data_IF_846437194642
#
_entry.id   IF_846437194642
#
_cell.length_a   1.000
_cell.length_b   1.000
_cell.length_c   1.000
_cell.angle_alpha   90.00
_cell.angle_beta   90.00
_cell.angle_gamma   90.00
#
_symmetry.space_group_name_H-M   'P 1'
#
loop_
_entity.id
_entity.type
_entity.pdbx_description
1 polymer ?
#
# COMPACT_ATOMS: atom_id res chain seq x y z
N UNK A 1 -12.31 -14.35 -0.48
CA UNK A 1 -11.39 -13.84 -1.29
C UNK A 1 -11.78 -13.08 -2.21
N UNK A 2 -12.66 -12.99 -3.01
CA UNK A 2 -13.10 -12.32 -4.09
C UNK A 2 -13.39 -10.98 -3.11
N UNK A 3 -14.04 -10.63 -2.29
CA UNK A 3 -14.48 -9.57 -1.50
C UNK A 3 -13.55 -9.01 -1.18
N UNK A 4 -11.94 -9.28 -0.62
CA UNK A 4 -10.55 -8.62 -0.44
C UNK A 4 -10.06 -8.44 -1.68
N UNK A 5 -10.06 -9.21 -2.28
CA UNK A 5 -9.85 -8.93 -3.21
C UNK A 5 -10.34 -7.05 -4.53
N UNK A 6 -11.30 -7.31 -4.35
CA UNK A 6 -12.35 -5.96 -4.35
C UNK A 6 -12.44 -4.74 -3.67
N UNK A 7 -12.05 -4.63 -2.36
CA UNK A 7 -12.11 -3.84 -1.63
C UNK A 7 -10.86 -3.33 -1.54
N UNK A 8 -9.55 -4.08 -1.66
CA UNK A 8 -8.10 -3.52 -2.06
C UNK A 8 -7.68 -3.48 -3.37
N UNK A 9 -8.25 -3.17 -4.40
CA UNK A 9 -8.49 -2.97 -6.17
C UNK A 9 -9.25 -1.47 -5.68
N UNK A 10 -10.11 -1.00 -4.50
CA UNK A 10 -11.00 0.56 -4.59
C UNK A 10 -10.07 0.87 -3.67
N UNK A 11 -9.31 0.55 -2.53
CA UNK A 11 -8.53 1.36 -1.70
C UNK A 11 -7.01 1.57 -2.53
N UNK A 12 -6.73 1.20 -3.35
CA UNK A 12 -5.41 1.38 -4.51
C UNK A 12 -5.78 2.34 -5.55
N UNK A 13 -7.25 2.15 -5.85
CA UNK A 13 -7.78 3.19 -7.24
C UNK A 13 -7.91 4.58 -6.24
N UNK A 14 -8.45 4.49 -5.34
CA UNK A 14 -8.83 6.00 -4.31
C UNK A 14 -6.79 6.30 -3.65
N UNK A 15 -6.16 5.59 -3.48
CA UNK A 15 -4.68 6.43 -3.40
C UNK A 15 -4.33 6.64 -4.46
N UNK A 16 -4.21 6.31 -5.62
CA UNK A 16 -4.00 6.45 -7.09
C UNK A 16 -4.43 8.05 -7.57
N UNK A 17 -5.34 8.09 -7.36
CA UNK A 17 -6.49 9.42 -8.07
C UNK A 17 -6.45 10.72 -7.43
N UNK A 18 -5.98 10.37 -5.81
CA UNK A 18 -6.12 11.42 -4.99
C UNK A 18 -4.26 12.09 -4.98
N UNK A 19 -3.37 11.36 -4.96
CA UNK A 19 -2.22 11.65 -5.10
C UNK A 19 -1.25 12.06 -6.30
N UNK A 20 -2.39 11.75 -8.19
CA UNK A 20 -1.54 12.04 -8.97
C UNK A 20 -2.30 13.55 -9.18
N UNK A 21 -3.04 14.19 -8.30
CA UNK A 21 -3.44 15.28 -8.75
C UNK A 21 -2.96 16.63 -8.08
N UNK A 22 -1.87 16.15 -7.20
CA UNK A 22 -1.40 17.38 -6.50
C UNK A 22 0.37 17.71 -7.38
N UNK A 23 0.46 17.51 -7.83
CA UNK A 23 1.72 17.84 -8.91
C UNK A 23 1.38 18.76 -10.28
N UNK A 24 1.13 20.11 -9.44
CA UNK A 24 2.03 21.47 -10.21
C UNK A 24 3.36 21.74 -10.00
N UNK A 25 4.10 21.99 -10.78
CA UNK A 25 5.77 21.95 -10.61
C UNK A 25 6.13 22.81 -10.03
N UNK A 26 7.04 22.50 -8.60
CA UNK A 26 8.46 22.93 -8.45
C UNK A 26 9.08 22.02 -7.31
N UNK A 27 10.69 22.42 -6.91
CA UNK A 27 11.13 21.51 -7.31
C UNK A 27 12.37 21.01 -5.90
N UNK A 28 12.26 19.75 -5.97
CA UNK A 28 13.79 19.26 -4.85
C UNK A 28 14.20 19.62 -3.68
N UNK A 29 13.23 18.81 -2.93
CA UNK A 29 13.59 18.48 -1.32
C UNK A 29 12.77 17.49 -0.69
N UNK A 30 12.05 16.75 -0.85
CA UNK A 30 10.82 15.92 -0.01
C UNK A 30 11.18 14.78 -1.04
N UNK A 31 12.18 14.27 -2.38
CA UNK A 31 11.92 13.26 -2.84
C UNK A 31 12.66 12.07 -2.23
N UNK A 32 13.63 12.07 -1.33
CA UNK A 32 13.89 11.25 -0.68
C UNK A 32 13.78 9.95 0.40
N UNK A 33 13.15 10.86 1.59
CA UNK A 33 12.17 10.35 2.24
C UNK A 33 11.21 9.62 1.45
N UNK A 34 10.45 10.26 0.93
CA UNK A 34 8.98 9.17 0.26
C UNK A 34 9.50 8.26 -1.12
N UNK A 35 10.36 8.19 -1.23
CA UNK A 35 11.20 6.90 -1.93
C UNK A 35 11.33 5.39 -0.51
N UNK A 36 12.12 6.42 0.49
CA UNK A 36 12.18 5.02 1.58
C UNK A 36 11.01 4.40 1.90
N UNK A 37 9.68 4.86 2.28
CA UNK A 37 8.05 4.98 2.77
C UNK A 37 7.67 3.72 1.61
N UNK A 38 8.14 3.70 -0.01
CA UNK A 38 7.66 2.88 -1.11
C UNK A 38 8.40 1.83 -0.62
N UNK A 39 9.55 1.62 -0.39
CA UNK A 39 10.16 -0.12 -0.14
C UNK A 39 9.93 -0.85 0.53
N UNK A 40 9.60 0.31 1.75
CA UNK A 40 9.26 -0.83 3.21
C UNK A 40 7.45 -1.25 2.90
N UNK A 41 6.92 -0.25 2.22
CA UNK A 41 5.54 -0.80 1.94
C UNK A 41 5.22 -1.87 0.83
N UNK A 42 6.35 -2.14 0.05
CA UNK A 42 6.48 -3.07 -0.91
C UNK A 42 7.29 -4.30 -0.40
N UNK A 43 7.97 -4.44 0.72
CA UNK A 43 8.67 -5.59 1.16
C UNK A 43 7.38 -6.16 2.30
N UNK A 44 6.96 -4.97 2.79
CA UNK A 44 5.52 -5.90 3.76
C UNK A 44 4.70 -6.87 2.51
N UNK A 45 4.35 -5.92 1.59
CA UNK A 45 2.89 -6.63 0.35
C UNK A 45 3.58 -8.20 0.19
N UNK A 46 5.28 -7.77 -0.18
CA UNK A 46 5.99 -9.48 -0.89
C UNK A 46 5.74 -10.17 0.48
N UNK A 47 6.18 -9.94 1.71
CA UNK A 47 6.36 -10.63 2.98
C UNK A 47 5.14 -11.41 3.08
N UNK A 48 3.35 -10.53 3.11
CA UNK A 48 2.50 -11.24 3.39
C UNK A 48 2.07 -12.11 1.48
N UNK A 49 2.31 -11.72 0.66
CA UNK A 49 2.15 -12.81 -0.05
C UNK A 49 2.85 -14.15 0.15
N UNK A 50 3.91 -14.22 0.48
CA UNK A 50 4.79 -15.12 1.04
C UNK A 50 4.05 -15.88 1.97
N UNK A 51 3.33 -15.25 3.15
CA UNK A 51 2.91 -16.12 4.00
C UNK A 51 1.68 -17.27 3.76
N UNK A 52 0.92 -15.85 2.97
CA UNK A 52 -0.27 -16.75 2.00
C UNK A 52 -0.13 -17.81 1.58
N UNK A 53 1.07 -17.98 0.79
CA UNK A 53 1.27 -19.11 -0.05
C UNK A 53 2.00 -19.66 0.61
N UNK A 54 2.66 -20.26 1.81
CA UNK A 54 3.15 -21.41 2.49
C UNK A 54 2.01 -21.64 3.15
N UNK A 55 0.99 -21.19 3.89
CA UNK A 55 -0.53 -21.50 4.56
C UNK A 55 -0.77 -22.21 2.93
N UNK A 56 -0.78 -22.08 2.08
CA UNK A 56 -1.93 -22.64 0.69
C UNK A 56 -1.11 -23.84 0.79
N UNK A 57 0.04 -24.33 0.77
CA UNK A 57 0.85 -25.31 0.67
C UNK A 57 0.72 -26.08 1.94
N UNK A 58 0.69 -25.64 2.82
CA UNK A 58 0.42 -26.22 4.24
C UNK A 58 -1.06 -27.01 4.36
N UNK A 59 -1.78 -26.10 3.78
CA UNK A 59 -3.16 -26.77 3.69
C UNK A 59 -3.55 -28.03 2.76
N UNK A 60 -2.55 -27.82 1.75
CA UNK A 60 -2.58 -29.25 0.66
C UNK A 60 -1.66 -30.18 1.06
N UNK A 61 -1.01 -30.26 1.76
CA UNK A 61 -0.30 -31.03 2.74
C UNK A 61 -1.11 -31.42 3.36
N UNK A 62 -1.82 -30.97 4.82
CA UNK A 62 -3.16 -31.27 5.68
C UNK A 62 -3.71 -31.95 4.90
N UNK A 63 -4.65 -31.69 3.98
CA UNK A 63 -5.84 -32.06 3.45
C UNK A 63 -5.90 -33.47 2.80
N UNK A 64 -4.31 -33.88 2.45
CA UNK A 64 -3.87 -35.52 2.16
C UNK A 64 -4.37 -36.58 3.16
N UNK A 65 -4.55 -36.04 4.33
CA UNK A 65 -5.06 -36.92 5.43
C UNK A 65 -6.54 -37.45 5.27
N UNK A 66 -7.24 -37.00 4.48
CA UNK A 66 -8.69 -37.19 4.23
C UNK A 66 -8.72 -37.98 2.98
N UNK A 67 -8.95 -39.59 3.27
CA UNK A 67 -9.35 -40.88 2.50
C UNK A 67 -10.23 -40.27 1.45
N UNK A 68 -9.47 -39.73 0.34
CA UNK A 68 -10.67 -39.20 -1.07
C UNK A 68 -10.81 -40.78 -1.33
N UNK A 69 -12.33 -41.20 -1.39
CA UNK A 69 -12.94 -42.24 -2.25
C UNK A 69 -12.78 -42.00 -3.70
N UNK A 70 -12.40 -40.90 -4.28
CA UNK A 70 -12.34 -40.45 -5.31
C UNK A 70 -11.27 -41.19 -6.50
N UNK A 71 -10.22 -40.77 -5.69
CA UNK A 71 -8.98 -41.22 -6.10
C UNK A 71 -8.72 -43.15 -6.28
N UNK A 72 -7.59 -43.36 -6.87
CA UNK A 72 -6.77 -44.50 -7.54
C UNK A 72 -6.61 -44.83 -5.35
N UNK A 73 -7.11 -46.04 -5.26
CA UNK A 73 -6.00 -47.03 -4.18
C UNK A 73 -5.03 -47.12 -3.44
N UNK A 74 -4.66 -47.21 -2.51
CA UNK A 74 -3.28 -47.26 -1.87
C UNK A 74 -2.89 -48.69 -2.66
N UNK A 75 -1.87 -48.88 -3.37
CA UNK A 75 -1.62 -50.47 -3.39
C UNK A 75 -1.10 -51.25 -2.46
N UNK A 76 -0.67 -50.02 -1.16
CA UNK A 76 0.00 -50.61 0.33
C UNK A 76 -1.36 -50.87 0.82
N UNK A 77 -2.15 -50.37 0.77
CA UNK A 77 -3.74 -50.75 1.56
C UNK A 77 -4.16 -52.01 1.34
N UNK A 78 -4.21 -52.00 -0.37
CA UNK A 78 -5.01 -52.88 -0.76
C UNK A 78 -4.46 -54.45 -1.10
N UNK A 79 -2.95 -54.18 -0.75
CA UNK A 79 -2.24 -55.28 -0.74
C UNK A 79 -2.32 -56.43 0.64
N UNK A 80 -2.98 -55.94 1.69
CA UNK A 80 -3.16 -56.13 3.04
C UNK A 80 -4.07 -57.47 3.36
N UNK A 81 -5.00 -57.72 2.16
CA UNK A 81 -6.40 -58.78 1.99
C UNK A 81 -5.95 -59.10 0.51
N UNK A 82 -5.16 -59.04 -0.22
CA UNK A 82 -5.29 -59.47 -1.56
C UNK A 82 -4.28 -60.12 -2.27
N UNK A 83 -4.07 -61.15 -2.47
CA UNK A 83 -2.32 -61.34 -3.54
C UNK A 83 -2.21 -60.62 -4.56
N UNK A 84 -0.63 -60.04 -4.76
CA UNK A 84 -0.27 -59.30 -5.28
C UNK A 84 -0.54 -59.54 -7.04
N UNK A 85 -0.19 -60.63 -7.62
CA UNK A 85 -0.57 -61.26 -8.83
C UNK A 85 -2.24 -60.53 -9.61
N UNK A 86 -2.80 -60.51 -8.73
CA UNK A 86 -4.07 -60.34 -8.77
C UNK A 86 -4.19 -58.33 -8.80
N UNK A 87 -3.86 -58.18 -8.28
CA UNK A 87 -3.57 -56.74 -7.93
C UNK A 87 -2.89 -55.59 -9.21
N UNK A 88 -1.63 -56.83 -9.76
CA UNK A 88 -0.96 -56.16 -10.98
C UNK A 88 -1.67 -56.03 -11.99
N UNK A 89 -2.66 -56.70 -12.87
CA UNK A 89 -3.62 -56.35 -13.60
C UNK A 89 -4.62 -55.05 -13.89
N UNK A 90 -4.74 -54.33 -12.31
CA UNK A 90 -4.93 -53.78 -11.97
C UNK A 90 -4.79 -52.10 -11.73
N UNK A 91 -3.23 -52.09 -12.02
CA UNK A 91 -2.84 -50.85 -11.71
C UNK A 91 -2.91 -49.94 -12.41
N UNK A 92 -3.09 -48.73 -12.25
CA UNK A 92 -3.30 -47.30 -12.59
C UNK A 92 -1.71 -46.98 -13.44
N UNK A 93 -1.81 -46.64 -14.77
CA UNK A 93 0.01 -46.07 -15.23
C UNK A 93 -0.11 -44.97 -15.13
N UNK A 94 -0.73 -44.15 -14.16
CA UNK A 94 -0.75 -43.01 -14.64
C UNK A 94 0.25 -42.45 -12.81
N UNK A 95 -0.28 -42.84 -11.94
CA UNK A 95 -0.16 -43.13 -10.51
C UNK A 95 0.58 -44.40 -9.78
N UNK A 96 0.79 -45.58 -10.65
CA UNK A 96 1.04 -46.77 -9.84
C UNK A 96 0.24 -47.07 -8.79
N UNK A 97 -0.94 -46.60 -8.83
CA UNK A 97 -1.95 -47.43 -7.45
C UNK A 97 -2.93 -48.07 -8.04
N UNK A 98 -3.70 -48.62 -7.25
CA UNK A 98 -5.03 -49.48 -8.15
C UNK A 98 -5.92 -48.55 -8.53
N UNK A 99 -6.07 -48.94 -9.58
CA UNK A 99 -7.24 -48.13 -10.52
C UNK A 99 -8.37 -47.98 -9.98
N UNK A 100 -9.40 -47.05 -9.47
CA UNK A 100 -10.73 -46.50 -8.93
C UNK A 100 -11.21 -45.92 -10.51
N UNK A 101 -12.34 -46.34 -10.81
CA UNK A 101 -13.13 -46.08 -11.65
C UNK A 101 -12.87 -46.08 -12.97
N UNK A 102 -11.79 -47.78 -13.35
CA UNK A 102 -10.68 -47.80 -14.46
C UNK A 102 -11.51 -47.72 -15.53
N UNK A 103 -10.30 -46.58 -16.51
CA UNK A 103 -10.63 -45.97 -18.05
C UNK A 103 -9.67 -47.46 -18.46
N UNK A 104 -9.84 -47.76 -19.79
CA UNK A 104 -8.69 -48.47 -20.51
C UNK A 104 -8.56 -47.50 -21.57
N UNK A 105 -7.29 -47.27 -22.26
CA UNK A 105 -6.97 -46.43 -23.75
C UNK A 105 -7.28 -47.43 -24.43
N UNK A 106 -8.06 -46.69 -25.43
CA UNK A 106 -7.65 -47.57 -27.40
C UNK A 106 -7.20 -46.33 -28.03
N UNK A 107 -6.19 -46.93 -28.14
CA UNK A 107 -5.47 -45.82 -29.27
C UNK A 107 -4.64 -46.95 -30.10
N UNK A 108 -4.67 -46.15 -31.58
CA UNK A 108 -4.26 -47.69 -32.76
C UNK A 108 -2.93 -47.61 -32.50
N UNK A 109 -1.82 -46.62 -31.76
CA UNK A 109 -0.60 -46.78 -31.63
C UNK A 109 -0.55 -48.15 -30.41
N UNK A 110 -1.53 -48.27 -29.71
CA UNK A 110 -0.84 -49.19 -28.28
C UNK A 110 -1.94 -50.30 -29.20
N UNK A 111 -2.56 -51.03 -30.10
CA UNK A 111 -3.18 -51.89 -30.50
C UNK A 111 -3.11 -53.16 -30.74
N UNK A 112 -0.94 -52.87 -30.92
CA UNK A 112 -0.37 -54.37 -31.20
C UNK A 112 0.39 -54.78 -29.59
N UNK A 113 0.57 -54.32 -28.87
CA UNK A 113 0.94 -54.73 -27.47
C UNK A 113 -0.67 -55.33 -26.73
N UNK A 114 -0.18 -56.60 -26.52
CA UNK A 114 -0.83 -57.97 -25.42
C UNK A 114 -1.33 -56.65 -24.22
N UNK A 115 -1.38 -56.19 -23.75
CA UNK A 115 -1.13 -55.49 -22.75
C UNK A 115 -2.27 -54.23 -22.87
N UNK A 116 -3.31 -54.22 -22.09
CA UNK A 116 -4.21 -53.56 -21.57
C UNK A 116 -3.96 -52.57 -20.81
N UNK A 117 -4.06 -51.23 -21.40
CA UNK A 117 -3.64 -50.01 -20.52
C UNK A 117 -4.53 -49.47 -19.65
N UNK A 118 -4.95 -49.25 -18.49
CA UNK A 118 -5.53 -49.29 -17.05
C UNK A 118 -5.21 -47.48 -16.77
N UNK A 119 -6.01 -46.77 -16.76
CA UNK A 119 -5.74 -45.32 -15.64
C UNK A 119 -7.10 -45.37 -14.49
N UNK A 120 -6.57 -44.62 -14.02
CA UNK A 120 -8.26 -43.73 -12.82
C UNK A 120 -8.65 -43.07 -13.63
N UNK A 121 -10.06 -42.73 -13.40
CA UNK A 121 -10.68 -41.85 -14.12
C UNK A 121 -10.09 -40.10 -13.75
N UNK A 122 -10.24 -40.14 -12.90
CA UNK A 122 -9.58 -38.81 -11.79
C UNK A 122 -7.72 -38.49 -12.15
N UNK A 123 -7.59 -39.62 -12.15
CA UNK A 123 -5.79 -39.54 -12.24
C UNK A 123 -6.29 -39.15 -14.31
N UNK A 124 -6.68 -40.26 -14.97
CA UNK A 124 -6.78 -39.29 -16.33
C UNK A 124 -7.35 -38.49 -16.31
N UNK A 125 -8.54 -37.65 -16.19
CA UNK A 125 -9.07 -35.85 -16.03
C UNK A 125 -8.04 -35.11 -15.88
N UNK A 126 -7.55 -35.45 -14.57
CA UNK A 126 -6.32 -34.24 -13.83
C UNK A 126 -5.01 -34.39 -14.82
N UNK A 127 -4.98 -35.49 -15.86
CA UNK A 127 -3.65 -35.54 -16.74
C UNK A 127 -3.61 -34.87 -17.51
N UNK A 128 -4.87 -35.20 -18.54
CA UNK A 128 -5.35 -34.55 -19.30
C UNK A 128 -5.44 -32.94 -19.39
N UNK A 129 -5.98 -32.83 -19.23
CA UNK A 129 -5.57 -31.00 -18.17
C UNK A 129 -4.60 -30.81 -18.04
N UNK A 130 -3.44 -31.24 -17.63
CA UNK A 130 -2.33 -30.53 -17.48
C UNK A 130 -1.24 -30.99 -18.80
N UNK A 131 -1.65 -32.05 -19.86
CA UNK A 131 -0.75 -32.53 -20.87
C UNK A 131 -2.01 -32.17 -21.64
N UNK A 132 -2.11 -30.77 -22.21
CA UNK A 132 -3.16 -30.57 -23.44
C UNK A 132 -3.67 -31.79 -24.18
N UNK A 133 -4.55 -32.52 -23.68
CA UNK A 133 -4.99 -33.75 -24.11
C UNK A 133 -4.23 -34.95 -24.87
N UNK A 134 -3.04 -35.02 -24.28
CA UNK A 134 -1.70 -36.05 -25.01
C UNK A 134 -2.49 -37.16 -24.29
N UNK A 135 -2.09 -38.29 -25.19
CA UNK A 135 -2.25 -39.79 -24.40
C UNK A 135 -0.98 -40.05 -23.26
N UNK A 136 -1.44 -40.84 -21.49
CA UNK A 136 -0.53 -40.56 -20.73
C UNK A 136 0.62 -41.50 -21.22
N UNK A 137 0.55 -42.31 -22.50
CA UNK A 137 1.72 -43.44 -22.69
C UNK A 137 2.82 -43.10 -23.36
N UNK A 138 2.26 -42.13 -24.52
CA UNK A 138 3.11 -42.03 -26.14
C UNK A 138 2.87 -40.47 -25.97
N UNK A 139 2.34 -39.93 -25.93
CA UNK A 139 2.20 -38.17 -26.03
C UNK A 139 1.40 -37.62 -27.24
N UNK A 140 1.42 -39.12 -27.79
CA UNK A 140 0.72 -38.57 -29.20
C UNK A 140 -1.09 -37.77 -29.07
N UNK A 141 -1.73 -37.52 -30.09
CA UNK A 141 -2.86 -36.51 -29.89
C UNK A 141 -3.81 -37.69 -30.67
N UNK A 142 -5.01 -37.60 -30.05
CA UNK A 142 -6.36 -38.09 -30.24
C UNK A 142 -6.07 -39.89 -29.46
N UNK A 143 -6.27 -39.80 -28.31
CA UNK A 143 -6.67 -41.21 -27.68
C UNK A 143 -8.15 -41.30 -27.57
N UNK A 144 -8.40 -42.28 -27.57
CA UNK A 144 -9.65 -42.63 -27.03
C UNK A 144 -9.74 -43.63 -25.42
N UNK A 145 -10.54 -43.36 -24.91
CA UNK A 145 -10.57 -43.96 -24.09
C UNK A 145 -12.15 -44.35 -23.58
N UNK A 146 -12.30 -45.44 -23.21
CA UNK A 146 -13.41 -45.97 -22.66
C UNK A 146 -13.39 -46.48 -21.38
N UNK A 147 -14.47 -46.95 -20.84
CA UNK A 147 -15.04 -47.22 -19.23
C UNK A 147 -14.69 -49.03 -19.48
N UNK A 148 -13.79 -49.43 -18.90
CA UNK A 148 -13.47 -50.77 -18.54
C UNK A 148 -14.80 -51.58 -17.52
N UNK A 149 -15.80 -51.67 -17.74
CA UNK A 149 -16.79 -52.40 -16.71
C UNK A 149 -16.13 -53.96 -15.66
N UNK A 150 -15.31 -54.50 -16.92
CA UNK A 150 -14.85 -56.00 -16.48
C UNK A 150 -14.07 -55.74 -14.56
N UNK A 151 -13.05 -54.43 -14.90
CA UNK A 151 -11.80 -53.95 -14.04
C UNK A 151 -12.76 -53.04 -12.88
N UNK A 152 -13.55 -52.54 -13.51
CA UNK A 152 -14.52 -51.49 -12.49
C UNK A 152 -15.29 -52.93 -11.54
N UNK A 153 -15.94 -53.97 -11.80
CA UNK A 153 -16.69 -54.92 -11.02
C UNK A 153 -15.25 -55.94 -10.39
N UNK A 154 -13.94 -55.92 -10.97
CA UNK A 154 -13.01 -56.87 -10.17
C UNK A 154 -12.13 -55.69 -9.00
N UNK A 155 -12.12 -54.48 -9.57
CA UNK A 155 -11.83 -53.90 -8.61
C UNK A 155 -12.82 -53.38 -7.23
N UNK A 156 -13.92 -53.65 -7.89
CA UNK A 156 -15.94 -53.47 -6.25
C UNK A 156 -15.34 -54.31 -5.81
N UNK A 157 -14.89 -55.66 -5.66
CA UNK A 157 -14.92 -56.82 -5.29
C UNK A 157 -13.68 -57.56 -4.75
N UNK A 158 -12.54 -56.40 -4.74
CA UNK A 158 -11.32 -56.77 -3.91
C UNK A 158 -11.63 -56.49 -2.40
N UNK A 159 -11.39 -57.21 -1.12
CA UNK A 159 -11.28 -57.41 0.03
C UNK A 159 -10.76 -56.30 0.67
N UNK A 160 -10.82 -55.84 1.47
CA UNK A 160 -9.92 -53.96 1.99
C UNK A 160 -10.34 -54.45 3.61
N UNK A 161 -9.77 -53.79 4.33
CA UNK A 161 -9.79 -53.15 5.54
C UNK A 161 -10.12 -51.80 5.56
N UNK A 162 -10.98 -51.57 7.14
CA UNK A 162 -11.08 -50.14 6.81
C UNK A 162 -10.03 -49.45 6.75
N UNK A 163 -9.88 -48.36 5.73
CA UNK A 163 -8.93 -47.30 5.58
C UNK A 163 -8.81 -46.32 6.60
N UNK A 164 -9.36 -46.02 8.06
CA UNK A 164 -8.96 -45.63 8.98
C UNK A 164 -8.82 -46.37 9.71
N UNK A 165 -8.73 -47.91 9.97
CA UNK A 165 -8.18 -48.86 10.54
C UNK A 165 -6.41 -48.66 10.06
N UNK A 166 -6.40 -48.08 8.65
CA UNK A 166 -5.39 -48.64 7.60
C UNK A 166 -4.44 -47.41 8.64
N UNK A 167 -5.16 -46.45 8.69
CA UNK A 167 -4.22 -44.85 8.66
C UNK A 167 -3.52 -45.49 10.24
N UNK A 168 -4.99 -45.52 11.17
CA UNK A 168 -4.12 -46.00 12.14
C UNK A 168 -2.65 -46.78 12.66
N UNK A 169 -2.92 -47.82 12.42
CA UNK A 169 -1.95 -49.10 11.88
C UNK A 169 -0.77 -48.45 11.43
N UNK A 170 -0.39 -47.51 10.35
CA UNK A 170 0.68 -46.87 9.83
C UNK A 170 1.47 -46.01 10.49
N UNK A 171 0.35 -44.96 11.58
CA UNK A 171 0.76 -43.97 12.09
C UNK A 171 1.71 -44.75 13.70
N UNK A 172 1.37 -45.74 13.77
CA UNK A 172 1.63 -46.93 15.31
C UNK A 172 2.99 -47.27 14.38
N UNK A 173 3.18 -48.06 13.25
CA UNK A 173 4.72 -47.54 12.91
C UNK A 173 5.82 -46.97 13.41
N UNK A 174 5.11 -45.76 12.97
CA UNK A 174 6.18 -44.81 13.12
C UNK A 174 6.56 -43.76 14.09
N UNK A 175 6.09 -44.30 15.12
CA UNK A 175 6.29 -43.52 16.86
C UNK A 175 6.20 -44.94 17.87
N UNK A 176 7.42 -45.04 18.32
CA UNK A 176 8.06 -45.46 19.06
C UNK A 176 7.41 -45.59 20.95
N UNK A 177 6.46 -44.19 20.53
CA UNK A 177 6.08 -43.51 22.00
C UNK A 177 4.57 -44.17 22.76
N UNK A 178 4.38 -45.10 23.67
CA UNK A 178 3.59 -45.44 24.76
C UNK A 178 2.04 -44.07 24.76
N UNK A 179 1.80 -44.38 23.67
CA UNK A 179 0.86 -42.80 24.03
C UNK A 179 -0.61 -44.05 24.33
N UNK A 180 -1.01 -44.20 25.88
CA UNK A 180 -2.03 -45.47 26.10
C UNK A 180 -3.36 -44.46 26.12
N UNK A 181 -3.73 -44.50 24.37
CA UNK A 181 -4.92 -44.31 23.96
C UNK A 181 -6.38 -45.26 24.84
N UNK A 182 -6.66 -45.50 25.72
CA UNK A 182 -7.34 -46.10 26.49
C UNK A 182 -8.61 -45.37 26.35
N UNK A 183 -9.24 -45.97 24.96
CA UNK A 183 -10.28 -46.45 24.88
C UNK A 183 -10.97 -46.63 23.44
N UNK A 184 -10.77 -47.83 23.32
CA UNK A 184 -11.40 -49.04 22.57
C UNK A 184 -12.26 -48.43 21.42
N UNK A 185 -12.20 -47.72 20.71
CA UNK A 185 -12.88 -47.56 19.29
C UNK A 185 -11.88 -48.67 18.19
N UNK A 186 -12.26 -50.09 18.29
CA UNK A 186 -11.33 -50.65 17.34
C UNK A 186 -12.14 -50.79 16.07
N UNK A 187 -12.38 -50.34 14.46
CA UNK A 187 -13.18 -50.94 13.76
C UNK A 187 -12.06 -52.05 13.64
N UNK A 188 -12.81 -53.27 12.87
CA UNK A 188 -12.56 -54.52 12.58
C UNK A 188 -13.03 -55.24 11.10
N UNK A 189 -13.46 -53.92 10.34
CA UNK A 189 -14.20 -53.98 9.29
C UNK A 189 -13.15 -54.75 7.66
N UNK A 190 -13.53 -55.79 7.37
CA UNK A 190 -12.76 -56.48 6.56
C UNK A 190 -14.13 -56.99 5.40
N UNK A 191 -14.15 -56.17 4.35
CA UNK A 191 -15.63 -56.52 3.32
C UNK A 191 -15.05 -55.85 2.02
N UNK A 192 -15.92 -56.22 0.89
CA UNK A 192 -15.73 -55.60 -0.54
C UNK A 192 -15.34 -54.45 -0.73
N UNK A 193 -14.45 -53.77 -1.60
CA UNK A 193 -14.53 -52.39 -1.67
C UNK A 193 -16.04 -51.40 -1.96
N UNK A 194 -16.46 -52.26 -2.48
CA UNK A 194 -17.86 -51.38 -3.19
C UNK A 194 -18.96 -51.03 -1.78
N UNK A 195 -18.51 -52.05 -0.84
CA UNK A 195 -19.78 -51.75 0.70
C UNK A 195 -18.85 -50.61 1.24
N UNK A 196 -17.61 -50.32 1.16
CA UNK A 196 -16.88 -49.49 2.18
C UNK A 196 -17.32 -48.36 2.56
N UNK A 197 -18.08 -47.72 1.43
CA UNK A 197 -18.74 -46.18 1.46
C UNK A 197 -19.54 -46.46 2.61
N UNK A 198 -20.84 -48.01 2.67
CA UNK A 198 -21.78 -47.90 3.16
C UNK A 198 -21.23 -48.03 4.75
N UNK A 199 -20.47 -48.82 5.06
CA UNK A 199 -19.55 -48.96 6.52
C UNK A 199 -18.73 -47.46 6.60
N UNK A 200 -18.44 -46.44 5.75
CA UNK A 200 -17.93 -45.64 6.44
C UNK A 200 -18.65 -44.47 6.89
N UNK A 201 -19.36 -44.16 6.55
CA UNK A 201 -20.92 -43.65 6.37
C UNK A 201 -21.83 -44.33 7.48
N UNK A 202 -22.16 -45.43 7.32
CA UNK A 202 -22.96 -45.82 8.91
C UNK A 202 -22.70 -46.90 10.13
N UNK A 203 -21.90 -47.46 9.76
CA UNK A 203 -20.89 -48.37 10.69
C UNK A 203 -19.74 -48.38 11.48
N UNK A 204 -18.81 -47.46 10.79
CA UNK A 204 -17.68 -47.40 11.20
C UNK A 204 -17.12 -46.69 12.49
N UNK A 205 -17.16 -47.18 13.79
CA UNK A 205 -16.89 -46.99 15.02
C UNK A 205 -15.30 -45.92 14.84
N UNK A 206 -15.09 -46.26 13.82
CA UNK A 206 -13.48 -45.38 13.80
C UNK A 206 -14.30 -43.37 13.46
N UNK A 207 -15.19 -43.03 14.13
CA UNK A 207 -15.54 -42.39 13.02
C UNK A 207 -14.55 -40.92 13.36
N UNK A 208 -14.11 -40.13 12.41
CA UNK A 208 -13.46 -39.14 12.43
C UNK A 208 -13.93 -38.41 13.93
N UNK A 209 -13.27 -37.58 14.08
CA UNK A 209 -14.25 -36.78 15.60
C UNK A 209 -14.70 -35.33 14.27
N UNK A 210 -15.86 -35.67 13.91
CA UNK A 210 -16.55 -34.83 13.68
C UNK A 210 -17.91 -35.49 14.29
N UNK A 211 -18.19 -35.21 15.67
CA UNK A 211 -19.38 -33.71 15.52
C UNK A 211 -19.60 -33.24 17.08
N UNK A 212 -18.67 -33.69 17.55
CA UNK A 212 -18.55 -32.44 19.38
C UNK A 212 -18.20 -30.72 18.68
N UNK A 213 -17.41 -30.96 17.53
CA UNK A 213 -16.76 -29.58 17.37
C UNK A 213 -17.58 -28.73 16.08
N UNK A 214 -19.05 -29.84 16.02
CA UNK A 214 -19.90 -28.94 14.97
C UNK A 214 -20.85 -28.18 15.94
N UNK A 215 -21.13 -27.77 17.22
CA UNK A 215 -21.64 -27.08 18.17
C UNK A 215 -20.78 -25.71 18.09
N UNK A 216 -19.62 -26.31 19.20
CA UNK A 216 -18.59 -24.94 18.89
C UNK A 216 -18.40 -24.16 17.76
N UNK A 217 -18.29 -24.61 16.51
CA UNK A 217 -17.57 -24.05 15.30
C UNK A 217 -18.75 -22.99 14.77
N UNK A 218 -20.12 -23.70 15.10
CA UNK A 218 -21.39 -22.85 14.81
C UNK A 218 -21.37 -22.25 15.50
N UNK A 219 -21.21 -21.96 16.84
CA UNK A 219 -21.51 -20.63 17.45
C UNK A 219 -20.35 -19.71 17.74
N UNK A 220 -18.89 -19.97 17.79
CA UNK A 220 -18.13 -19.15 16.98
C UNK A 220 -18.28 -18.36 15.63
N UNK A 221 -19.13 -19.45 14.67
CA UNK A 221 -19.47 -18.87 13.70
C UNK A 221 -20.88 -17.43 13.94
N UNK A 222 -21.33 -17.89 14.48
CA UNK A 222 -22.61 -16.89 14.48
C UNK A 222 -21.89 -16.00 15.53
N UNK A 223 -21.04 -15.75 16.39
CA UNK A 223 -20.30 -14.84 16.99
C UNK A 223 -19.38 -13.61 16.22
N UNK A 224 -19.07 -14.68 15.30
CA UNK A 224 -18.21 -13.67 13.72
C UNK A 224 -18.99 -12.91 13.16
N UNK A 225 -20.51 -13.44 12.56
CA UNK A 225 -21.39 -13.16 11.87
C UNK A 225 -22.09 -12.22 12.43
N UNK A 226 -22.56 -11.96 13.74
CA UNK A 226 -22.78 -10.75 14.57
C UNK A 226 -21.80 -9.75 14.22
N UNK A 227 -20.10 -9.65 14.58
CA UNK A 227 -19.72 -8.86 14.68
C UNK A 227 -19.05 -8.42 13.48
N UNK A 228 -19.31 -9.14 11.60
CA UNK A 228 -19.29 -9.02 10.20
C UNK A 228 -20.37 -7.60 10.54
N UNK A 229 -21.63 -8.04 10.82
CA UNK A 229 -22.49 -6.94 10.78
C UNK A 229 -22.80 -6.03 11.51
N UNK A 230 -21.78 -5.70 12.06
CA UNK A 230 -21.58 -4.48 13.38
C UNK A 230 -20.77 -3.44 12.50
N UNK A 231 -19.16 -4.46 12.25
CA UNK A 231 -18.69 -3.95 11.04
C UNK A 231 -19.10 -3.50 10.32
N UNK A 232 -20.07 -3.57 9.08
CA UNK A 232 -21.22 -3.14 7.99
C UNK A 232 -21.84 -1.88 8.28
N UNK A 233 -22.39 -2.03 9.80
CA UNK A 233 -22.79 -0.97 10.10
C UNK A 233 -22.04 0.34 10.23
N UNK A 234 -20.61 0.04 11.06
CA UNK A 234 -19.76 0.96 11.25
C UNK A 234 -19.17 1.55 9.96
N UNK A 235 -18.89 0.42 8.74
CA UNK A 235 -18.33 1.24 7.36
C UNK A 235 -19.95 2.20 6.80
N UNK A 236 -20.81 1.82 6.96
CA UNK A 236 -22.14 2.52 6.36
C UNK A 236 -22.24 3.83 6.86
N UNK A 237 -21.93 3.82 8.12
CA UNK A 237 -22.00 5.06 9.46
C UNK A 237 -20.94 5.89 8.21
N UNK A 238 -19.55 5.45 8.43
CA UNK A 238 -18.02 6.12 7.99
C UNK A 238 -18.49 7.22 6.54
N UNK A 239 -19.50 5.98 5.51
CA UNK A 239 -19.41 6.26 3.99
C UNK A 239 -20.16 7.62 3.89
N UNK A 240 -21.72 7.59 5.06
CA UNK A 240 -22.40 8.49 4.97
C UNK A 240 -21.72 9.79 5.73
N UNK A 241 -20.58 9.88 6.70
CA UNK A 241 -19.51 11.15 7.17
C UNK A 241 -18.55 11.09 5.90
N UNK A 242 -18.14 10.86 5.11
CA UNK A 242 -17.28 11.09 3.95
C UNK A 242 -18.12 11.17 3.04
N UNK A 243 -19.47 11.51 2.72
CA UNK A 243 -20.03 12.15 2.03
C UNK A 243 -20.53 13.39 2.46
N UNK A 244 -20.99 13.34 3.42
CA UNK A 244 -21.09 15.10 3.89
C UNK A 244 -19.97 15.77 4.31
N UNK A 245 -18.59 15.05 4.28
CA UNK A 245 -17.39 16.14 4.00
C UNK A 245 -17.08 16.73 2.96
N UNK A 246 -17.51 15.69 1.71
CA UNK A 246 -17.46 16.15 0.60
C UNK A 246 -18.26 17.07 -0.17
N UNK A 247 -19.71 17.36 0.37
CA UNK A 247 -20.33 18.30 0.09
C UNK A 247 -20.08 19.45 0.40
N UNK A 248 -19.34 19.55 2.05
CA UNK A 248 -18.79 20.47 2.61
C UNK A 248 -17.67 21.20 1.82
N UNK A 249 -16.74 20.18 1.31
CA UNK A 249 -15.41 20.42 0.45
C UNK A 249 -15.59 21.37 -0.83
N UNK A 250 -16.72 20.31 -1.80
CA UNK A 250 -17.59 21.25 -2.83
C UNK A 250 -18.43 22.86 -2.33
N UNK A 251 -18.93 22.49 -1.31
CA UNK A 251 -19.34 24.38 -1.12
C UNK A 251 -18.30 25.06 -0.64
N UNK A 252 -16.86 24.77 0.01
CA UNK A 252 -15.78 25.53 0.14
C UNK A 252 -15.43 25.80 -1.07
N UNK A 253 -15.28 25.13 -2.30
CA UNK A 253 -14.38 25.22 -3.38
C UNK A 253 -15.03 26.27 -4.65
N UNK A 254 -16.65 26.09 -4.35
CA UNK A 254 -17.54 27.09 -4.34
C UNK A 254 -17.01 28.66 -4.08
N UNK A 255 -16.77 28.91 -3.03
CA UNK A 255 -16.70 29.88 -2.40
C UNK A 255 -14.83 30.94 -2.76
N UNK A 256 -14.22 29.61 -2.55
CA UNK A 256 -12.78 29.75 -3.23
C UNK A 256 -12.82 30.38 -4.46
N UNK A 257 -13.62 29.77 -5.95
CA UNK A 257 -13.50 30.14 -6.72
C UNK A 257 -14.12 31.62 -6.89
N UNK A 258 -15.35 31.91 -6.04
CA UNK A 258 -15.78 33.27 -6.51
C UNK A 258 -15.40 34.41 -5.50
N UNK A 259 -14.35 33.92 -4.86
CA UNK A 259 -12.96 34.65 -4.15
C UNK A 259 -12.03 34.90 -5.06
N UNK A 260 -11.34 33.99 -5.74
CA UNK A 260 -10.55 34.29 -6.89
C UNK A 260 -11.09 35.26 -7.90
N UNK A 261 -12.56 34.88 -8.63
CA UNK A 261 -12.97 36.54 -9.65
C UNK A 261 -12.85 37.51 -9.01
N UNK A 262 -13.28 37.57 -7.69
CA UNK A 262 -13.41 39.07 -7.21
C UNK A 262 -11.41 39.47 -7.04
N UNK A 263 -10.01 38.88 -6.86
CA UNK A 263 -8.91 39.25 -6.43
C UNK A 263 -8.76 39.57 -8.10
N UNK A 264 -9.30 38.81 -8.99
CA UNK A 264 -9.01 38.95 -10.11
C UNK A 264 -9.26 40.69 -10.58
N UNK A 265 -10.70 40.98 -10.37
CA UNK A 265 -11.20 41.87 -10.83
C UNK A 265 -10.57 43.03 -10.39
N UNK A 266 -10.11 42.51 -8.61
CA UNK A 266 -9.21 43.81 -8.72
C UNK A 266 -7.71 43.73 -8.89
N UNK A 267 -7.27 43.38 -9.47
CA UNK A 267 -6.27 43.61 -10.20
C UNK A 267 -6.04 43.47 -11.67
N UNK A 268 -7.40 43.54 -11.75
CA UNK A 268 -7.52 44.22 -13.45
C UNK A 268 -7.22 46.25 -13.62
N UNK A 269 -7.95 46.56 -11.88
CA UNK A 269 -8.15 47.56 -11.45
C UNK A 269 -6.89 48.43 -11.14
N UNK A 270 -6.06 47.64 -10.33
CA UNK A 270 -5.02 48.37 -10.10
C UNK A 270 -4.13 48.38 -11.30
N UNK A 271 -4.20 47.27 -12.17
CA UNK A 271 -3.46 47.31 -13.43
C UNK A 271 -3.51 48.58 -14.26
N UNK A 272 -5.08 49.00 -14.28
CA UNK A 272 -5.71 50.50 -14.97
C UNK A 272 -5.04 51.88 -14.06
N UNK A 273 -5.02 51.73 -12.45
CA UNK A 273 -4.79 52.82 -12.34
C UNK A 273 -3.28 52.94 -12.33
N UNK A 274 -2.22 51.62 -12.08
CA UNK A 274 -1.04 51.91 -12.29
C UNK A 274 -0.57 52.29 -13.90
N UNK A 275 -1.15 52.08 -14.72
CA UNK A 275 -0.97 52.74 -15.89
C UNK A 275 -1.38 54.44 -15.90
N UNK A 276 -2.34 54.72 -15.46
CA UNK A 276 -2.82 55.95 -15.38
C UNK A 276 -1.52 57.23 -14.35
N UNK A 277 -0.90 56.27 -13.08
CA UNK A 277 -0.30 57.09 -12.79
C UNK A 277 1.22 56.81 -13.24
N UNK A 278 1.85 55.92 -14.34
CA UNK A 278 2.56 55.90 -14.80
C UNK A 278 2.05 57.00 -16.16
N UNK A 279 1.39 57.39 -16.77
CA UNK A 279 1.11 57.93 -17.88
C UNK A 279 1.29 59.56 -17.20
N UNK A 280 0.56 59.82 -15.68
CA UNK A 280 0.45 61.28 -15.16
C UNK A 280 1.89 61.34 -15.05
N UNK A 281 2.94 60.52 -14.79
CA UNK A 281 4.50 60.56 -13.94
C UNK A 281 5.07 61.33 -15.58
N UNK A 282 4.73 60.66 -16.47
CA UNK A 282 5.70 61.00 -17.85
C UNK A 282 5.37 62.52 -18.29
N UNK A 283 3.77 63.02 -17.98
CA UNK A 283 3.58 64.65 -17.93
C UNK A 283 4.24 65.19 -17.53
N UNK A 284 4.43 64.67 -15.95
CA UNK A 284 4.77 66.00 -15.07
C UNK A 284 6.77 65.93 -14.99
N UNK A 285 6.88 65.26 -15.62
CA UNK A 285 8.41 64.84 -15.97
C UNK A 285 8.56 65.93 -17.60
N UNK A 286 7.94 65.62 -18.48
CA UNK A 286 7.97 66.67 -19.61
C UNK A 286 7.34 68.32 -19.32
N UNK A 287 6.51 68.83 -18.18
CA UNK A 287 6.07 69.63 -17.63
C UNK A 287 7.54 70.23 -17.33
N UNK A 288 8.31 69.78 -16.03
CA UNK A 288 10.20 69.71 -15.28
C UNK A 288 10.32 70.22 -16.52
N UNK A 289 10.92 69.32 -17.63
CA UNK A 289 11.31 69.90 -18.35
C UNK A 289 11.44 71.12 -19.43
N UNK A 290 10.33 71.38 -19.68
CA UNK A 290 9.66 72.82 -20.00
C UNK A 290 9.95 73.66 -19.55
N UNK A 291 9.60 73.40 -18.17
CA UNK A 291 10.02 74.48 -16.83
C UNK A 291 11.32 74.62 -16.97
N UNK A 292 12.29 73.69 -16.94
CA UNK A 292 13.33 74.16 -16.42
C UNK A 292 14.42 74.72 -17.79
N UNK A 293 13.48 74.79 -18.64
CA UNK A 293 13.87 75.27 -20.35
C UNK A 293 13.71 76.99 -20.16
N UNK A 294 11.95 77.18 -19.85
CA UNK A 294 11.96 78.90 -19.37
C UNK A 294 12.54 79.66 -18.35
N UNK A 295 13.02 78.70 -17.18
CA UNK A 295 14.14 79.18 -16.41
C UNK A 295 15.04 79.59 -16.93
N UNK A 296 16.03 78.75 -17.41
CA UNK A 296 17.35 79.10 -18.69
C UNK A 296 17.55 80.04 -19.37
N UNK A 297 15.85 80.24 -20.30
CA UNK A 297 15.92 81.43 -20.58
C UNK A 297 15.61 82.87 -19.94
N UNK A 298 15.13 82.59 -19.23
CA UNK A 298 15.02 84.11 -18.17
C UNK A 298 16.82 84.42 -17.59
N UNK A 299 17.54 83.41 -17.12
CA UNK A 299 18.72 83.40 -16.46
C UNK A 299 19.88 83.94 -17.62
N UNK A 300 19.43 84.01 -18.93
CA UNK A 300 20.25 84.56 -20.08
C UNK A 300 20.10 85.81 -20.59
N UNK A 301 18.88 86.46 -19.69
CA UNK A 301 19.06 87.58 -19.99
C UNK A 301 19.65 89.03 -18.83
N UNK A 302 19.81 88.32 -18.18
CA UNK A 302 20.17 89.29 -16.66
C UNK A 302 22.00 89.29 -16.53
N UNK A 303 22.36 88.66 -17.68
CA UNK A 303 23.48 88.54 -17.54
C UNK A 303 24.86 89.92 -18.27
N UNK A 304 24.18 91.11 -18.37
CA UNK A 304 24.56 92.48 -18.66
C UNK A 304 24.08 93.53 -17.84
N UNK A 305 24.71 93.52 -16.56
CA UNK A 305 24.58 95.14 -15.93
C UNK A 305 24.95 95.18 -14.58
N UNK A 306 26.44 95.12 -14.49
CA UNK A 306 26.95 95.73 -13.21
C UNK A 306 28.17 95.45 -12.79
N UNK A 307 29.72 96.34 -13.82
CA UNK A 307 30.68 96.37 -12.50
C UNK A 307 30.60 97.64 -12.29
N UNK A 308 31.31 98.23 -11.20
CA UNK A 308 31.78 99.55 -10.35
C UNK A 308 30.55 99.52 -9.55
N UNK A 309 30.88 99.99 -8.31
CA UNK A 309 31.89 101.01 -7.51
C UNK A 309 32.19 100.30 -5.98
N UNK A 310 33.73 100.75 -6.01
CA UNK A 310 34.13 100.25 -4.97
C UNK A 310 34.59 100.91 -3.46
N UNK A 311 34.68 100.48 -2.75
CA UNK A 311 35.48 100.94 -1.52
C UNK A 311 34.88 101.30 -0.13
N UNK A 312 35.18 100.99 1.21
CA UNK A 312 35.56 101.62 2.23
C UNK A 312 34.41 101.89 3.45
N UNK A 313 34.82 101.52 4.84
CA UNK A 313 35.66 100.71 5.70
C UNK A 313 35.56 100.17 6.78
N UNK A 314 36.44 99.13 6.98
CA UNK A 314 37.29 99.12 8.04
C UNK A 314 36.39 98.26 9.50
N UNK A 315 36.84 97.46 10.03
CA UNK A 315 37.23 96.98 11.96
C UNK A 315 36.45 95.78 12.35
N UNK A 316 37.47 94.94 12.38
CA UNK A 316 37.81 93.71 14.19
C UNK A 316 36.75 93.08 14.64
N UNK A 317 37.13 91.85 14.10
CA UNK A 317 37.76 91.14 15.63
C UNK A 317 38.13 89.62 15.04
N UNK A 318 39.21 89.53 15.13
CA UNK A 318 39.57 88.21 15.80
C UNK A 318 38.93 86.90 15.98
N UNK A 319 39.19 85.72 15.01
CA UNK A 319 39.69 84.43 15.99
C UNK A 319 39.46 83.23 15.23
N UNK A 320 40.97 83.38 15.23
CA UNK A 320 41.86 81.81 14.77
C UNK A 320 40.81 81.13 14.54
N UNK A 321 41.44 80.06 14.28
CA UNK A 321 41.70 78.81 14.17
C UNK A 321 41.99 78.02 12.66
N UNK A 322 43.61 78.15 12.64
CA UNK A 322 44.35 77.11 11.40
C UNK A 322 44.48 76.04 11.76
N UNK A 323 44.35 75.12 10.68
CA UNK A 323 44.77 74.11 10.11
C UNK A 323 45.35 73.94 9.53
N UNK A 324 46.14 74.14 8.65
CA UNK A 324 47.25 73.70 7.75
C UNK A 324 47.87 72.54 8.00
N UNK A 325 47.77 71.34 7.20
CA UNK A 325 48.75 70.54 6.36
C UNK A 325 48.35 69.58 5.93
N UNK A 326 48.84 69.28 4.55
CA UNK A 326 49.86 68.84 3.60
C UNK A 326 49.29 67.96 2.46
N UNK A 327 49.36 67.76 1.50
CA UNK A 327 49.97 66.93 0.38
C UNK A 327 50.23 65.91 1.01
N UNK A 328 49.91 64.95 0.30
CA UNK A 328 50.87 64.15 -0.45
C UNK A 328 49.95 63.47 -1.76
N UNK A 329 50.19 63.58 -3.05
CA UNK A 329 50.02 62.59 -4.12
C UNK A 329 50.42 61.19 -3.67
N UNK A 330 49.67 60.30 -4.08
CA UNK A 330 50.34 59.30 -4.84
C UNK A 330 49.08 58.48 -5.47
N UNK A 331 49.29 58.01 -6.80
CA UNK A 331 48.72 57.63 -7.85
C UNK A 331 48.48 56.19 -6.99
N UNK A 332 47.49 55.13 -7.63
CA UNK A 332 47.29 53.79 -7.61
C UNK A 332 46.14 54.07 -8.47
N UNK A 333 46.15 52.99 -9.19
CA UNK A 333 45.16 52.26 -9.42
C UNK A 333 44.59 51.41 -9.20
N UNK A 334 42.40 50.95 -9.43
CA UNK A 334 42.21 50.07 -9.56
C UNK A 334 41.83 49.84 -8.11
N UNK A 335 40.18 49.99 -8.30
CA UNK A 335 38.94 49.38 -7.59
C UNK A 335 37.38 49.70 -7.09
N UNK A 336 37.77 50.26 -8.14
CA UNK A 336 35.65 50.61 -8.29
C UNK A 336 34.18 49.87 -8.37
N UNK A 337 35.03 48.39 -7.54
CA UNK A 337 33.48 46.92 -7.78
C UNK A 337 33.20 47.29 -6.91
N UNK A 338 33.66 47.53 -5.56
CA UNK A 338 33.67 47.37 -3.96
C UNK A 338 32.31 48.16 -2.86
N UNK A 339 32.19 49.34 -3.89
CA UNK A 339 31.08 50.11 -3.36
C UNK A 339 29.88 49.93 -3.14
N UNK A 340 29.15 49.20 -4.20
CA UNK A 340 27.52 49.03 -5.10
C UNK A 340 27.12 47.88 -3.97
N UNK A 341 28.03 46.57 -4.03
CA UNK A 341 27.70 46.00 -2.90
C UNK A 341 27.34 45.80 -1.56
N UNK A 342 27.81 46.53 -0.74
CA UNK A 342 27.90 47.08 0.40
C UNK A 342 26.46 48.02 0.71
N UNK A 343 26.29 48.68 -0.25
CA UNK A 343 24.71 49.29 -0.40
C UNK A 343 23.39 48.79 -0.54
N UNK A 344 23.60 47.33 -1.57
CA UNK A 344 22.75 46.73 -1.72
C UNK A 344 22.12 45.98 -0.71
N UNK A 345 23.32 45.34 0.14
CA UNK A 345 23.05 44.50 1.07
C UNK A 345 22.70 45.50 2.48
N UNK A 346 22.68 46.48 3.21
CA UNK A 346 22.46 47.90 3.21
C UNK A 346 20.67 47.88 3.72
N UNK A 347 20.64 48.09 2.16
CA UNK A 347 18.91 47.80 1.58
C UNK A 347 18.00 46.86 1.69
N UNK A 348 18.92 45.50 1.33
CA UNK A 348 18.08 44.36 1.74
C UNK A 348 17.90 44.04 3.29
N UNK A 349 18.88 44.38 4.17
CA UNK A 349 18.75 44.59 5.70
C UNK A 349 17.79 45.18 6.29
N UNK A 350 17.67 46.73 5.75
CA UNK A 350 16.63 47.61 5.96
C UNK A 350 15.03 46.85 5.44
N UNK A 351 14.88 46.27 4.10
CA UNK A 351 13.86 45.64 3.66
C UNK A 351 13.30 44.27 4.56
N UNK A 352 14.49 43.73 5.35
CA UNK A 352 13.76 42.54 5.75
C UNK A 352 13.65 42.99 7.17
N UNK A 353 14.00 43.95 7.88
CA UNK A 353 13.45 44.94 9.20
C UNK A 353 12.28 45.19 9.02
N UNK A 354 11.73 45.71 8.34
CA UNK A 354 10.23 46.37 8.02
C UNK A 354 9.50 45.44 7.95
N UNK A 355 9.79 44.13 7.27
CA UNK A 355 8.44 43.37 7.33
C UNK A 355 8.49 42.10 8.45
N UNK A 356 9.82 42.16 9.41
CA UNK A 356 9.45 41.55 10.79
C UNK A 356 8.82 42.22 11.61
N UNK A 357 8.85 43.56 11.66
CA UNK A 357 8.62 44.78 12.43
C UNK A 357 6.66 44.63 11.93
N UNK A 358 6.03 44.69 10.82
CA UNK A 358 5.24 44.63 10.30
C UNK A 358 4.34 43.14 10.65
N UNK A 359 5.08 42.18 10.75
CA UNK A 359 4.32 40.56 10.88
C UNK A 359 4.32 40.80 12.80
N UNK A 360 4.84 41.54 13.42
CA UNK A 360 5.15 41.63 15.16
C UNK A 360 3.66 42.71 15.35
N UNK A 361 3.43 43.87 14.79
CA UNK A 361 2.19 44.80 14.83
C UNK A 361 0.93 43.61 15.10
N UNK A 362 1.20 42.89 13.41
CA UNK A 362 -0.38 42.22 13.08
C UNK A 362 -0.44 41.44 14.32
N UNK A 363 0.57 40.62 14.93
CA UNK A 363 0.22 39.59 16.26
C UNK A 363 -0.46 40.34 17.37
N UNK A 364 0.38 41.74 17.77
CA UNK A 364 -0.36 42.34 18.90
C UNK A 364 -1.18 43.23 18.77
N UNK A 365 -2.25 43.21 17.94
CA UNK A 365 -3.58 44.10 17.24
C UNK A 365 -4.61 43.32 17.36
N UNK A 366 -4.38 40.94 17.07
CA UNK A 366 -5.92 40.85 16.82
C UNK A 366 -5.58 40.39 19.02
N UNK A 367 -6.76 40.94 19.14
CA UNK A 367 -7.99 41.14 19.82
C UNK A 367 -8.25 39.28 20.30
N UNK A 368 -7.28 38.39 20.70
CA UNK A 368 -7.51 36.59 20.89
C UNK A 368 -8.20 37.38 22.18
N UNK A 369 -9.34 36.11 22.26
CA UNK A 369 -10.16 36.17 23.35
C UNK A 369 -9.73 35.04 23.86
N UNK A 370 -8.79 34.99 24.96
CA UNK A 370 -8.53 33.79 25.90
C UNK A 370 -9.27 33.16 26.01
N UNK A 371 -9.23 31.59 25.71
CA UNK A 371 -10.17 30.75 25.86
C UNK A 371 -10.19 29.03 24.68
N UNK A 372 -10.33 29.53 23.24
CA UNK A 372 -10.44 28.46 22.69
C UNK A 372 -9.01 27.97 22.59
N UNK A 373 -8.21 28.24 21.92
CA UNK A 373 -7.20 28.12 21.43
C UNK A 373 -5.80 27.39 21.89
N UNK A 374 -6.07 28.29 23.19
CA UNK A 374 -4.65 26.69 24.12
C UNK A 374 -5.23 25.73 24.45
N UNK A 375 -7.08 25.42 24.07
CA UNK A 375 -7.23 23.62 24.41
C UNK A 375 -7.12 23.34 22.89
N UNK A 376 -6.85 23.74 21.75
CA UNK A 376 -6.54 23.11 20.51
C UNK A 376 -5.13 22.67 20.87
N UNK A 377 -4.06 23.28 21.27
CA UNK A 377 -2.91 22.97 21.35
C UNK A 377 -2.51 21.30 22.55
N UNK A 378 -3.21 22.03 23.94
CA UNK A 378 -3.35 21.12 25.27
C UNK A 378 -4.21 19.64 24.29
N UNK A 379 -5.17 19.63 23.32
CA UNK A 379 -5.70 18.17 22.66
C UNK A 379 -4.75 17.60 22.48
N UNK A 380 -4.17 18.94 21.35
CA UNK A 380 -3.12 17.71 20.15
C UNK A 380 -1.84 17.37 20.96
N UNK A 381 -1.22 18.01 21.98
CA UNK A 381 -0.25 17.01 22.93
C UNK A 381 -0.97 15.97 23.45
N UNK A 382 -1.87 16.06 24.51
CA UNK A 382 -2.39 14.66 24.98
C UNK A 382 -2.90 13.44 24.09
N UNK A 383 -3.17 13.81 23.14
CA UNK A 383 -3.60 12.87 21.85
C UNK A 383 -1.95 12.21 21.20
N UNK A 384 -1.11 12.91 21.13
CA UNK A 384 0.50 12.67 21.11
C UNK A 384 0.60 11.61 21.92
N UNK A 385 0.66 11.93 23.39
CA UNK A 385 0.99 11.41 24.27
C UNK A 385 0.36 9.61 24.36
N UNK A 386 -0.97 10.07 23.99
CA UNK A 386 -2.21 8.51 23.76
C UNK A 386 -1.41 7.67 23.11
N UNK A 387 -1.04 8.02 21.47
CA UNK A 387 -0.38 7.71 20.28
C UNK A 387 0.95 6.52 20.69
N UNK A 388 1.55 7.68 21.62
CA UNK A 388 3.54 7.28 21.31
C UNK A 388 2.86 6.39 23.02
N UNK A 389 2.12 5.95 23.86
CA UNK A 389 2.10 5.15 24.52
C UNK A 389 1.69 3.82 24.43
N UNK A 390 0.25 4.03 23.13
CA UNK A 390 -0.10 2.96 22.55
C UNK A 390 0.78 2.37 21.61
N UNK A 391 1.52 2.81 21.23
CA UNK A 391 3.02 2.48 20.44
C UNK A 391 3.98 1.80 21.35
N UNK A 392 4.54 2.47 22.05
CA UNK A 392 5.21 1.43 23.34
C UNK A 392 4.60 0.06 24.45
N UNK A 393 3.22 0.26 24.21
CA UNK A 393 2.74 -0.95 24.38
C UNK A 393 2.59 -2.16 23.73
N UNK A 394 2.50 -1.77 22.28
CA UNK A 394 2.11 -2.87 21.43
C UNK A 394 4.03 -2.92 20.71
N UNK A 395 4.69 -2.55 20.97
CA UNK A 395 6.03 -2.57 21.03
C UNK A 395 6.27 -3.62 22.48
N UNK A 396 6.31 -3.51 23.38
CA UNK A 396 6.49 -4.22 24.88
C UNK A 396 5.66 -6.13 24.34
N UNK A 397 4.37 -5.67 24.09
CA UNK A 397 4.34 -6.81 23.91
C UNK A 397 4.43 -8.33 22.66
N UNK A 398 5.14 -7.13 21.61
CA UNK A 398 5.89 -8.38 20.51
C UNK A 398 6.84 -8.81 21.08
N UNK A 399 8.06 -7.63 22.03
CA UNK A 399 8.76 -8.24 22.60
C UNK A 399 8.53 -9.63 23.21
N UNK A 400 7.70 -9.51 23.90
CA UNK A 400 7.17 -10.61 24.91
C UNK A 400 7.00 -12.27 24.51
N UNK A 401 6.01 -12.01 23.07
CA UNK A 401 5.58 -13.14 22.49
C UNK A 401 7.21 -13.52 21.57
N UNK A 402 8.36 -12.79 20.88
CA UNK A 402 9.09 -13.36 20.47
C UNK A 402 10.09 -14.09 21.24
N UNK A 403 10.07 -13.98 22.48
CA UNK A 403 10.82 -14.92 23.30
C UNK A 403 10.21 -16.44 24.43
N UNK A 404 9.09 -16.24 23.44
CA UNK A 404 8.67 -17.64 24.26
C UNK A 404 8.52 -18.75 22.78
N UNK A 405 9.06 -18.60 21.83
CA UNK A 405 9.00 -19.75 21.11
C UNK A 405 10.49 -20.29 20.57
N UNK A 406 11.72 -20.09 21.78
CA UNK A 406 13.04 -21.13 21.36
C UNK A 406 13.01 -21.55 22.38
N UNK A 407 12.44 -21.85 23.80
CA UNK A 407 12.67 -23.07 24.17
C UNK A 407 11.48 -24.39 24.39
N UNK A 408 11.23 -25.29 23.89
CA UNK A 408 11.04 -26.24 24.15
C UNK A 408 10.40 -27.47 22.52
#
# INVERSE_FOLDING_TARGET
>A
MLFFHYLFSIILKCFCKNYGLLFGRSPLKSFSTKVLEKKNLLDYYTKVRLMLSLEEEEIKENKRTTFSLSECYSKAWISLTNESQRLNTLICCVCNQITNNAMELHCNEHENLDQVYLVGEECLQRYLRQNNRKCPIQQHSHCEFSQNRTVRKSVSELLVICPRQFDLKKNQLNKEEEVNLSSKKNCNYTGKMKDMKDHLDKSCDLLLPKQNTSFEIVDELNVINGQIRELQNVVKNLQSQIEKMNDKDNEKNKQIDSLRHKLQEKDQKITALTNDVRQLKIKINQHNTRFDNYVNEIEGDDGEVIEEEENNDDNDSNNDSNNDNDNDNDNDNDDDDDHDEKKEQAIMKLKYNKNCKNMLSFIKTSNLKNGSDFLLLAENTHKKSLIVNELYSYKTWTSKNQNKSFVD
#
